data_IF_792665055659
#
_entry.id   IF_792665055659
#
_cell.length_a   1.000
_cell.length_b   1.000
_cell.length_c   1.000
_cell.angle_alpha   90.00
_cell.angle_beta   90.00
_cell.angle_gamma   90.00
#
_symmetry.space_group_name_H-M   'P 1'
#
loop_
_entity.id
_entity.type
_entity.pdbx_description
1 polymer ?
#
# COMPACT_ATOMS: atom_id res chain seq x y z
N UNK A 1 -21.75 37.35 -45.79
CA UNK A 1 -20.81 36.24 -44.73
C UNK A 1 -19.29 36.34 -45.41
N UNK A 2 -18.51 36.57 -45.22
CA UNK A 2 -16.93 36.26 -45.37
C UNK A 2 -15.78 36.44 -44.14
N UNK A 3 -16.91 35.81 -43.27
CA UNK A 3 -15.53 35.86 -41.64
C UNK A 3 -14.81 34.51 -41.74
N UNK A 4 -14.80 34.20 -42.66
CA UNK A 4 -14.23 32.22 -42.87
C UNK A 4 -12.54 32.13 -43.06
N UNK A 5 -11.69 32.86 -43.29
CA UNK A 5 -10.19 33.13 -43.84
C UNK A 5 -9.30 33.41 -42.45
N UNK A 6 -10.24 34.55 -41.23
CA UNK A 6 -9.50 34.61 -40.33
C UNK A 6 -9.31 33.57 -39.33
N UNK A 7 -10.14 32.94 -38.99
CA UNK A 7 -9.78 31.84 -38.15
C UNK A 7 -9.31 30.54 -38.13
N UNK A 8 -9.05 30.03 -39.17
CA UNK A 8 -7.87 29.16 -39.87
C UNK A 8 -6.35 30.09 -39.47
N UNK A 9 -6.06 30.71 -39.62
CA UNK A 9 -4.80 31.54 -39.89
C UNK A 9 -4.29 31.27 -38.23
N UNK A 10 -5.74 31.67 -37.07
CA UNK A 10 -5.80 31.64 -35.91
C UNK A 10 -5.18 30.43 -34.97
N UNK A 11 -6.25 29.27 -35.61
CA UNK A 11 -5.57 28.10 -35.52
C UNK A 11 -4.46 27.42 -35.69
N UNK A 12 -4.14 27.88 -36.70
CA UNK A 12 -2.60 27.50 -37.15
C UNK A 12 -1.63 27.76 -36.31
N UNK A 13 -1.95 29.05 -36.14
CA UNK A 13 -0.53 29.92 -35.06
C UNK A 13 -0.85 29.29 -34.37
N UNK A 14 -2.11 28.84 -33.45
CA UNK A 14 -1.79 28.26 -32.23
C UNK A 14 -1.11 26.24 -31.78
N UNK A 15 -1.51 26.27 -32.98
CA UNK A 15 -1.07 24.08 -32.91
C UNK A 15 0.27 24.41 -33.46
N UNK A 16 0.82 25.72 -34.39
CA UNK A 16 2.03 25.45 -34.39
C UNK A 16 3.46 26.20 -32.74
N UNK A 17 2.76 26.96 -32.26
CA UNK A 17 2.88 27.44 -30.86
C UNK A 17 3.41 26.32 -30.16
N UNK A 18 2.11 25.75 -29.73
CA UNK A 18 1.92 24.64 -29.06
C UNK A 18 2.80 23.53 -29.54
N UNK A 19 3.14 22.91 -30.69
CA UNK A 19 3.63 22.21 -31.27
C UNK A 19 5.59 22.47 -31.04
N UNK A 20 5.74 23.96 -31.54
CA UNK A 20 7.15 24.56 -30.86
C UNK A 20 7.65 24.42 -29.42
N UNK A 21 6.69 24.75 -28.47
CA UNK A 21 6.56 24.69 -27.39
C UNK A 21 6.61 22.86 -26.21
N UNK A 22 6.77 22.55 -27.57
CA UNK A 22 6.39 21.08 -27.24
C UNK A 22 7.78 20.21 -27.35
N UNK A 23 8.77 20.63 -29.13
CA UNK A 23 9.47 20.38 -29.36
C UNK A 23 11.01 20.90 -28.56
N UNK A 24 10.68 22.27 -28.12
CA UNK A 24 11.68 23.31 -27.19
C UNK A 24 11.97 22.41 -25.89
N UNK A 25 10.82 22.19 -25.55
CA UNK A 25 10.72 22.01 -23.82
C UNK A 25 11.58 20.05 -24.19
N UNK A 26 11.46 19.72 -25.42
CA UNK A 26 11.77 18.25 -25.45
C UNK A 26 13.59 18.24 -25.66
N UNK A 27 13.79 19.36 -26.24
CA UNK A 27 15.17 18.99 -26.87
C UNK A 27 16.27 19.31 -25.31
N UNK A 28 16.19 19.70 -24.63
CA UNK A 28 17.19 19.68 -23.45
C UNK A 28 16.74 18.67 -22.47
N UNK A 29 16.68 17.56 -23.28
CA UNK A 29 17.02 16.23 -22.30
C UNK A 29 18.34 16.22 -22.43
N UNK A 30 19.16 17.34 -21.41
CA UNK A 30 20.57 17.07 -20.81
C UNK A 30 20.13 15.89 -20.18
N UNK A 31 21.10 14.82 -20.41
CA UNK A 31 20.93 13.50 -19.60
C UNK A 31 21.08 13.91 -18.31
N UNK A 32 19.50 13.76 -17.31
CA UNK A 32 19.93 14.15 -16.47
C UNK A 32 20.56 12.75 -15.25
N UNK A 33 21.50 12.40 -15.68
CA UNK A 33 21.99 11.86 -14.53
C UNK A 33 21.95 11.83 -13.15
N UNK A 34 22.01 11.53 -11.98
CA UNK A 34 21.83 12.06 -11.06
C UNK A 34 22.77 12.40 -10.71
N UNK A 35 24.44 11.24 -10.67
CA UNK A 35 25.86 11.65 -10.30
C UNK A 35 26.08 12.18 -11.53
N UNK A 36 27.03 13.31 -11.46
CA UNK A 36 27.39 13.74 -12.61
C UNK A 36 28.77 13.76 -13.06
N UNK A 37 29.74 12.49 -11.67
CA UNK A 37 30.80 12.29 -11.92
C UNK A 37 31.83 13.24 -10.88
N UNK A 38 32.92 12.75 -11.16
CA UNK A 38 34.08 13.87 -10.39
C UNK A 38 34.62 14.84 -11.34
N UNK A 39 34.69 16.39 -10.69
CA UNK A 39 34.90 17.67 -11.11
C UNK A 39 36.04 18.54 -10.01
N UNK A 40 36.89 18.87 -10.91
CA UNK A 40 37.58 20.55 -10.26
C UNK A 40 37.34 21.52 -10.58
N UNK A 41 36.74 22.01 -9.45
CA UNK A 41 37.03 23.91 -9.48
C UNK A 41 37.62 24.08 -10.47
N UNK A 42 36.99 24.86 -11.36
CA UNK A 42 37.78 26.02 -12.09
C UNK A 42 37.56 27.54 -12.11
N UNK A 43 35.91 27.36 -11.50
CA UNK A 43 35.84 29.68 -10.90
C UNK A 43 35.85 29.39 -9.19
N UNK A 44 36.24 30.03 -9.04
CA UNK A 44 36.50 30.55 -7.10
C UNK A 44 35.12 30.75 -6.94
N UNK A 45 34.67 31.47 -7.77
CA UNK A 45 33.13 32.79 -7.46
C UNK A 45 32.03 32.12 -7.81
N UNK A 46 31.80 31.08 -8.16
CA UNK A 46 30.53 30.42 -8.81
C UNK A 46 29.80 29.26 -7.55
N UNK A 47 30.22 29.81 -6.30
CA UNK A 47 29.79 28.95 -5.06
C UNK A 47 29.16 29.55 -3.97
N UNK A 48 27.82 28.81 -3.62
CA UNK A 48 27.42 29.46 -2.10
C UNK A 48 27.66 28.37 -1.12
N UNK A 49 28.56 28.72 -0.10
CA UNK A 49 29.20 27.93 0.80
C UNK A 49 28.77 27.60 1.94
N UNK A 50 28.37 26.10 2.37
CA UNK A 50 27.70 25.36 3.64
C UNK A 50 28.73 24.85 4.57
N UNK A 51 29.41 25.57 5.68
CA UNK A 51 30.61 24.87 6.37
C UNK A 51 30.04 23.91 7.47
N UNK A 52 29.63 23.25 7.09
CA UNK A 52 30.07 21.47 7.99
C UNK A 52 29.88 20.49 7.14
N UNK A 53 30.11 19.27 8.08
CA UNK A 53 30.14 17.43 7.53
C UNK A 53 27.99 17.52 7.38
N UNK A 54 28.26 17.83 6.31
CA UNK A 54 26.37 17.67 6.41
C UNK A 54 26.72 16.06 5.18
N UNK A 55 25.78 15.32 5.36
CA UNK A 55 25.34 13.91 4.76
C UNK A 55 25.01 14.08 3.30
N UNK A 56 25.39 13.75 2.49
CA UNK A 56 24.36 13.75 0.82
C UNK A 56 23.06 14.45 0.93
N UNK A 57 22.16 13.89 1.35
CA UNK A 57 20.52 13.60 1.67
C UNK A 57 20.14 15.60 2.08
N UNK A 58 20.89 15.40 3.13
CA UNK A 58 20.83 17.01 4.16
C UNK A 58 21.39 18.23 3.24
N UNK A 59 22.63 17.98 2.62
CA UNK A 59 23.15 18.96 2.06
C UNK A 59 22.49 19.07 0.29
N UNK A 60 21.45 17.83 0.08
CA UNK A 60 20.77 17.67 -1.26
C UNK A 60 19.46 18.74 -1.04
N UNK A 61 18.92 18.19 -0.18
CA UNK A 61 17.68 18.98 0.76
C UNK A 61 17.72 20.55 1.32
N UNK A 62 18.55 20.79 1.14
CA UNK A 62 19.05 21.89 1.80
C UNK A 62 19.12 22.94 0.27
N UNK A 63 19.90 22.48 -0.57
CA UNK A 63 20.18 23.19 -1.77
C UNK A 63 19.08 23.22 -3.17
N UNK A 64 18.22 22.23 -2.63
CA UNK A 64 16.91 22.42 -3.59
C UNK A 64 15.78 22.93 -2.48
N UNK A 65 16.01 23.20 -1.52
CA UNK A 65 15.20 24.04 -0.79
C UNK A 65 15.24 25.58 -1.17
N UNK A 66 16.42 26.14 -1.57
CA UNK A 66 17.35 27.47 -2.04
C UNK A 66 17.17 27.50 -3.31
N UNK A 67 16.51 26.34 -4.43
CA UNK A 67 16.16 26.55 -5.59
C UNK A 67 17.56 25.92 -6.40
N UNK A 68 18.45 25.50 -6.23
CA UNK A 68 19.69 25.32 -6.81
C UNK A 68 19.55 24.06 -7.44
N UNK A 69 19.97 23.22 -8.26
CA UNK A 69 20.11 22.22 -9.42
C UNK A 69 20.95 21.39 -8.75
N UNK A 70 22.12 21.59 -8.69
CA UNK A 70 23.01 20.89 -8.22
C UNK A 70 22.99 20.82 -6.74
N UNK A 71 24.43 19.94 -6.04
CA UNK A 71 25.22 19.32 -5.21
C UNK A 71 26.50 19.55 -5.54
N UNK A 72 27.57 20.15 -5.22
CA UNK A 72 29.36 19.47 -4.96
C UNK A 72 29.43 19.13 -3.55
N UNK A 73 30.27 17.75 -3.74
CA UNK A 73 30.30 17.43 -2.34
C UNK A 73 31.65 17.00 -2.21
N UNK A 74 32.33 17.50 -1.50
CA UNK A 74 33.76 17.43 -0.75
C UNK A 74 33.73 16.47 0.60
N UNK A 75 35.02 16.23 0.88
CA UNK A 75 34.56 15.34 2.32
C UNK A 75 34.15 15.47 3.90
N UNK A 76 34.29 17.37 3.93
CA UNK A 76 33.86 18.18 4.94
C UNK A 76 33.04 19.66 4.41
N UNK A 77 32.66 19.50 3.03
CA UNK A 77 32.06 20.12 2.39
C UNK A 77 30.87 20.11 1.72
N UNK A 78 29.78 21.13 1.53
CA UNK A 78 28.90 20.86 0.79
C UNK A 78 28.46 22.22 -0.25
N UNK A 79 28.29 22.49 -1.81
CA UNK A 79 28.10 23.41 -2.28
C UNK A 79 26.93 23.22 -2.93
N UNK A 80 26.22 24.57 -2.89
CA UNK A 80 24.90 24.41 -3.76
C UNK A 80 24.90 25.26 -4.80
N UNK A 81 24.71 24.40 -6.22
CA UNK A 81 24.87 24.81 -7.74
C UNK A 81 23.86 25.43 -8.55
N UNK A 82 23.71 26.24 -9.70
CA UNK A 82 22.73 26.30 -10.38
C UNK A 82 22.92 25.81 -12.05
N UNK A 83 24.14 25.26 -12.39
CA UNK A 83 24.95 24.77 -13.13
C UNK A 83 26.11 23.98 -12.64
N UNK A 84 26.85 22.78 -13.37
CA UNK A 84 27.41 21.89 -13.52
C UNK A 84 28.92 22.42 -13.67
N UNK A 85 28.46 23.09 -15.09
CA UNK A 85 29.57 24.04 -15.72
C UNK A 85 30.76 24.81 -14.78
N UNK A 86 30.47 25.08 -14.53
CA UNK A 86 31.19 26.09 -13.08
C UNK A 86 32.38 24.98 -12.85
N UNK A 87 32.27 23.44 -12.96
CA UNK A 87 33.40 22.40 -12.64
C UNK A 87 34.00 21.68 -13.99
N UNK A 88 34.94 21.60 -14.32
CA UNK A 88 35.45 20.58 -15.39
C UNK A 88 36.08 19.45 -14.70
N UNK A 89 35.25 18.48 -15.31
CA UNK A 89 35.02 16.84 -15.35
C UNK A 89 36.67 16.25 -15.28
N UNK A 90 36.65 15.28 -13.98
CA UNK A 90 38.29 15.14 -14.07
C UNK A 90 37.50 13.33 -14.27
N UNK A 91 38.95 12.72 -13.78
CA UNK A 91 38.45 11.05 -13.80
C UNK A 91 38.20 10.60 -11.93
N UNK A 92 37.47 9.76 -12.42
CA UNK A 92 36.20 9.08 -11.03
C UNK A 92 37.06 8.74 -9.79
N UNK A 93 38.61 8.52 -10.67
CA UNK A 93 39.47 7.61 -9.70
C UNK A 93 40.27 9.32 -8.48
N UNK A 94 39.85 10.15 -8.76
CA UNK A 94 39.91 11.08 -8.30
C UNK A 94 39.45 11.41 -6.78
N UNK A 95 38.10 10.86 -6.89
CA UNK A 95 37.16 10.93 -6.08
C UNK A 95 36.54 9.71 -5.27
N UNK A 96 37.41 9.79 -4.67
CA UNK A 96 37.87 8.21 -3.69
C UNK A 96 37.20 8.43 -2.23
N UNK A 97 36.65 9.42 -1.78
CA UNK A 97 36.34 9.60 -0.64
C UNK A 97 34.82 9.30 -0.74
N UNK A 98 34.56 8.56 0.47
CA UNK A 98 33.23 8.14 0.66
C UNK A 98 32.40 9.27 1.55
N UNK A 99 31.23 9.81 1.31
CA UNK A 99 30.61 10.24 2.11
C UNK A 99 30.18 9.52 3.43
N UNK A 100 29.85 10.34 4.75
CA UNK A 100 30.17 9.83 6.34
C UNK A 100 28.83 9.07 6.25
N UNK A 101 27.68 9.03 5.71
CA UNK A 101 26.31 8.19 5.68
C UNK A 101 26.18 7.20 4.58
N UNK A 102 27.33 6.73 3.72
CA UNK A 102 26.75 6.53 2.24
C UNK A 102 28.34 5.87 2.34
N UNK A 103 28.41 4.95 1.14
CA UNK A 103 29.08 4.39 0.47
C UNK A 103 29.47 5.79 -0.72
N UNK A 104 28.69 6.13 -1.13
CA UNK A 104 28.73 7.50 -2.48
C UNK A 104 29.82 8.24 -2.46
N UNK A 105 30.85 8.36 -3.45
CA UNK A 105 31.24 9.83 -3.59
C UNK A 105 31.57 10.68 -3.08
N UNK A 106 32.41 11.21 -2.10
CA UNK A 106 32.33 12.40 -2.03
C UNK A 106 33.16 13.50 -1.63
N UNK A 107 33.66 13.83 -3.04
CA UNK A 107 34.92 14.55 -3.75
C UNK A 107 36.41 13.76 -3.29
N UNK A 108 37.51 14.36 -3.60
CA UNK A 108 38.41 13.74 -3.70
C UNK A 108 39.94 13.74 -2.29
N UNK A 109 41.15 13.58 -2.49
CA UNK A 109 41.89 13.81 -1.92
C UNK A 109 42.35 15.15 -1.47
N UNK A 110 42.33 15.83 -2.46
CA UNK A 110 42.52 17.13 -2.71
C UNK A 110 41.24 18.08 -2.32
N UNK A 111 41.34 19.24 -1.32
CA UNK A 111 40.45 20.34 -1.57
C UNK A 111 39.79 20.69 -2.63
N UNK A 112 39.93 20.78 -4.30
CA UNK A 112 39.21 20.91 -5.16
C UNK A 112 38.41 20.10 -5.99
N UNK A 113 38.83 18.56 -5.53
CA UNK A 113 37.83 17.73 -5.91
C UNK A 113 36.83 17.49 -5.35
N UNK A 114 35.43 17.51 -6.15
CA UNK A 114 34.37 17.22 -6.04
C UNK A 114 33.58 16.46 -6.67
N UNK A 115 32.78 15.89 -6.14
CA UNK A 115 31.39 14.60 -6.54
C UNK A 115 29.86 15.65 -6.79
N UNK A 116 29.83 15.60 -7.52
CA UNK A 116 28.58 16.62 -8.27
C UNK A 116 27.25 15.64 -8.44
N UNK A 117 26.54 15.94 -7.63
CA UNK A 117 24.48 15.34 -7.59
C UNK A 117 23.76 16.48 -8.21
N UNK A 118 22.81 15.64 -8.65
CA UNK A 118 21.39 16.50 -8.95
C UNK A 118 21.01 17.20 -7.76
N UNK A 119 20.28 17.64 -7.37
CA UNK A 119 19.84 18.50 -6.00
C UNK A 119 18.37 16.93 -5.57
N UNK A 120 17.85 16.93 -6.81
CA UNK A 120 16.73 15.91 -6.67
C UNK A 120 16.72 14.55 -6.75
N UNK A 121 18.20 14.17 -5.73
CA UNK A 121 18.10 12.61 -6.01
C UNK A 121 17.00 11.58 -5.61
N UNK A 122 17.34 10.59 -5.50
CA UNK A 122 16.53 9.74 -5.12
C UNK A 122 16.40 9.52 -3.36
N UNK A 123 15.97 10.72 -3.00
CA UNK A 123 15.84 10.97 -1.24
C UNK A 123 14.40 10.19 -1.22
N UNK A 124 14.70 9.46 0.69
CA UNK A 124 13.17 8.81 0.86
C UNK A 124 12.59 10.07 1.23
N UNK A 125 11.20 10.37 0.28
CA UNK A 125 10.72 11.96 1.27
C UNK A 125 9.27 11.03 2.07
N UNK A 126 8.51 10.39 2.26
CA UNK A 126 7.74 9.74 3.01
C UNK A 126 7.83 8.50 3.03
N UNK A 127 7.34 7.75 4.75
CA UNK A 127 7.07 6.46 4.47
C UNK A 127 5.84 6.49 5.36
N UNK A 128 5.02 5.82 4.47
CA UNK A 128 3.10 5.83 5.30
C UNK A 128 3.04 4.58 5.54
N UNK A 129 2.21 4.25 6.22
CA UNK A 129 1.58 3.11 6.32
C UNK A 129 0.45 2.97 6.17
N UNK A 130 -0.39 1.93 4.85
CA UNK A 130 -1.73 2.22 4.13
C UNK A 130 -2.66 1.20 5.50
N UNK A 131 -3.65 1.88 6.19
CA UNK A 131 -4.03 1.47 6.92
C UNK A 131 -4.71 0.37 6.78
N UNK A 132 -5.12 -0.56 7.76
CA UNK A 132 -5.88 -1.97 7.53
C UNK A 132 -6.35 -2.03 9.43
N UNK A 133 -7.29 -2.58 9.39
CA UNK A 133 -8.14 -3.17 10.75
C UNK A 133 -7.30 -3.89 10.87
N UNK A 134 -6.89 -4.63 12.17
CA UNK A 134 -5.82 -5.47 12.87
C UNK A 134 -6.31 -6.17 13.87
N UNK A 135 -6.68 -7.46 13.46
CA UNK A 135 -7.22 -8.28 14.96
C UNK A 135 -5.82 -8.99 15.45
N UNK A 136 -6.35 -9.17 17.34
CA UNK A 136 -5.44 -9.72 18.06
C UNK A 136 -5.05 -11.31 17.12
N UNK A 137 -3.96 -11.44 18.16
CA UNK A 137 -3.36 -12.63 18.54
C UNK A 137 -2.77 -13.20 16.79
N UNK A 138 -3.30 -12.72 15.80
CA UNK A 138 -3.20 -12.87 13.88
C UNK A 138 -1.78 -12.24 13.50
N UNK A 139 -0.92 -12.70 12.97
CA UNK A 139 -0.15 -12.18 12.17
C UNK A 139 -0.33 -11.47 11.16
N UNK A 140 0.08 -10.20 11.22
CA UNK A 140 -1.18 -9.03 10.26
C UNK A 140 0.24 -8.77 9.24
N UNK A 141 0.12 -8.68 7.67
CA UNK A 141 1.10 -8.13 6.76
C UNK A 141 0.64 -6.90 6.35
N UNK A 142 1.40 -5.97 7.58
CA UNK A 142 0.91 -4.37 7.10
C UNK A 142 1.63 -3.97 5.72
N UNK A 143 1.46 -2.86 5.06
CA UNK A 143 1.81 -2.83 3.55
C UNK A 143 2.00 -1.27 4.30
N UNK A 144 3.18 -1.38 3.91
CA UNK A 144 3.95 0.45 3.70
C UNK A 144 4.48 0.75 2.55
N UNK A 145 3.83 2.13 2.56
CA UNK A 145 4.40 3.01 1.19
C UNK A 145 5.30 3.73 1.43
N UNK A 146 6.39 4.04 0.63
CA UNK A 146 7.78 4.39 0.81
C UNK A 146 7.80 5.10 -0.81
N UNK A 147 7.48 6.95 -0.42
CA UNK A 147 7.89 7.72 -1.48
C UNK A 147 9.22 8.09 -1.80
N UNK A 148 9.90 8.57 -2.77
CA UNK A 148 11.14 8.61 -3.32
C UNK A 148 10.92 10.08 -3.98
N UNK A 149 11.98 10.93 -3.92
CA UNK A 149 11.70 12.00 -4.68
C UNK A 149 11.89 11.88 -6.17
N UNK A 150 12.70 11.10 -6.26
CA UNK A 150 12.84 10.89 -7.95
C UNK A 150 13.22 9.12 -7.83
N UNK A 151 12.35 8.86 -8.88
CA UNK A 151 13.67 7.25 -9.18
C UNK A 151 14.80 7.28 -9.72
N UNK A 152 15.64 6.55 -9.43
CA UNK A 152 17.00 6.77 -10.42
C UNK A 152 17.83 5.34 -10.08
N UNK A 153 17.53 5.11 -11.66
CA UNK A 153 18.26 3.71 -12.02
C UNK A 153 19.30 2.97 -12.20
N UNK A 154 20.36 3.30 -10.97
CA UNK A 154 21.69 3.32 -10.45
C UNK A 154 22.30 2.07 -11.75
N UNK A 155 21.77 1.02 -12.54
CA UNK A 155 22.23 0.31 -13.28
C UNK A 155 22.62 0.91 -14.54
N UNK A 156 22.08 1.71 -14.96
CA UNK A 156 22.10 3.13 -15.62
C UNK A 156 22.68 4.14 -15.67
N UNK A 157 23.34 4.45 -14.53
CA UNK A 157 24.28 5.58 -14.15
C UNK A 157 25.64 5.09 -14.45
N UNK A 158 25.84 5.49 -15.58
CA UNK A 158 27.49 5.11 -16.21
C UNK A 158 28.51 5.27 -15.22
N UNK A 159 28.43 6.13 -14.43
CA UNK A 159 29.50 7.02 -14.00
C UNK A 159 29.20 6.35 -12.50
N UNK A 160 28.36 5.40 -12.51
CA UNK A 160 28.39 4.52 -10.56
C UNK A 160 28.90 3.16 -11.25
N UNK A 161 30.09 2.49 -10.31
CA UNK A 161 29.83 1.05 -10.64
C UNK A 161 29.18 0.07 -10.21
N UNK A 162 28.98 -1.26 -10.99
CA UNK A 162 28.16 -1.85 -10.58
C UNK A 162 27.56 -2.09 -9.47
N UNK A 163 28.29 -2.08 -8.25
CA UNK A 163 28.43 -2.46 -6.75
C UNK A 163 27.58 -1.48 -6.17
N UNK A 164 26.77 -0.61 -6.61
CA UNK A 164 25.68 0.69 -6.23
C UNK A 164 24.40 0.05 -6.77
N UNK A 165 23.79 -1.27 -6.20
CA UNK A 165 22.56 -1.20 -6.63
C UNK A 165 21.46 -0.80 -5.56
N UNK A 166 20.72 0.21 -5.97
CA UNK A 166 19.59 0.85 -5.13
C UNK A 166 18.70 -0.30 -5.11
N UNK A 167 19.12 -0.20 -3.21
CA UNK A 167 18.49 -0.94 -2.46
C UNK A 167 17.27 -0.32 -1.10
N UNK A 168 16.67 -1.02 -1.14
CA UNK A 168 15.92 0.20 -0.23
C UNK A 168 15.39 -1.01 1.09
N UNK A 169 15.38 -0.64 1.80
CA UNK A 169 15.53 -1.53 3.28
C UNK A 169 14.69 -0.59 3.73
N UNK A 170 13.51 -1.34 4.40
CA UNK A 170 12.47 -0.75 5.48
C UNK A 170 12.77 -2.28 6.67
N UNK A 171 13.37 -1.09 7.57
CA UNK A 171 13.45 -1.36 8.92
C UNK A 171 12.28 -1.34 9.70
N UNK A 172 12.19 -2.19 10.91
CA UNK A 172 10.81 -1.91 11.79
C UNK A 172 11.29 -2.54 13.07
N UNK A 173 10.71 -1.26 14.04
CA UNK A 173 11.26 -1.56 15.41
C UNK A 173 9.74 -1.66 16.55
N UNK A 174 9.63 -2.61 17.02
CA UNK A 174 8.13 -2.61 18.00
C UNK A 174 8.90 -2.63 19.12
N UNK A 175 7.72 -3.24 20.52
CA UNK A 175 8.33 -3.54 21.45
C UNK A 175 8.52 -5.27 21.61
N UNK A 176 8.48 -5.40 20.83
CA UNK A 176 7.82 -7.15 20.75
C UNK A 176 8.92 -7.99 19.64
N UNK A 177 8.87 -7.31 18.79
CA UNK A 177 9.75 -8.03 17.52
C UNK A 177 11.00 -6.89 16.53
N UNK A 178 11.48 -7.09 16.12
CA UNK A 178 12.64 -6.03 15.06
C UNK A 178 12.27 -7.07 13.89
N UNK A 179 12.39 -6.40 12.56
CA UNK A 179 13.05 -7.24 11.53
C UNK A 179 13.22 -6.00 10.10
N UNK A 180 14.07 -6.48 9.24
CA UNK A 180 13.96 -5.82 7.95
C UNK A 180 13.58 -6.51 6.66
N UNK A 181 13.57 -5.57 5.82
CA UNK A 181 12.86 -6.53 3.99
C UNK A 181 13.93 -5.42 3.53
N UNK A 182 14.50 -6.08 2.52
CA UNK A 182 14.99 -5.25 1.21
C UNK A 182 14.38 -5.43 0.41
N UNK A 183 14.42 -4.52 -0.64
CA UNK A 183 13.57 -4.34 -1.90
C UNK A 183 13.94 -3.81 -3.03
N UNK A 184 14.17 -4.23 -4.22
CA UNK A 184 14.36 -3.51 -5.10
C UNK A 184 13.77 -2.58 -6.05
N UNK A 185 13.79 -1.08 -5.83
CA UNK A 185 12.77 -0.26 -6.51
C UNK A 185 12.66 -0.89 -7.68
N UNK A 186 11.75 -0.07 -8.51
CA UNK A 186 11.21 -0.29 -9.66
C UNK A 186 10.40 0.80 -10.09
N UNK A 187 10.13 2.18 -9.20
CA UNK A 187 9.65 3.28 -9.58
C UNK A 187 9.93 4.28 -8.08
N UNK A 188 9.06 5.38 -8.01
CA UNK A 188 9.47 6.11 -7.10
C UNK A 188 8.21 6.36 -6.15
N UNK A 189 7.33 5.41 -5.90
CA UNK A 189 6.55 4.62 -4.74
C UNK A 189 6.75 3.02 -5.11
N UNK A 190 7.15 2.80 -3.89
CA UNK A 190 7.88 1.16 -3.34
C UNK A 190 6.62 0.39 -2.49
N UNK A 191 6.10 -0.87 -2.49
CA UNK A 191 5.41 -1.05 -1.19
C UNK A 191 5.94 -2.13 -0.70
N UNK A 192 5.85 -2.09 0.74
CA UNK A 192 6.66 -2.94 1.46
C UNK A 192 6.20 -3.72 2.50
N UNK A 193 5.77 -5.44 2.53
CA UNK A 193 5.04 -5.81 3.36
C UNK A 193 5.83 -5.90 4.62
N UNK A 194 5.34 -5.72 5.91
CA UNK A 194 6.52 -6.34 7.17
C UNK A 194 4.95 -7.21 7.92
N UNK A 195 5.43 -8.13 8.23
CA UNK A 195 4.51 -9.25 8.94
C UNK A 195 4.73 -8.84 10.67
N UNK A 196 3.58 -9.00 11.50
CA UNK A 196 3.67 -8.55 12.87
C UNK A 196 2.59 -8.81 13.53
N UNK A 197 2.67 -9.36 14.57
CA UNK A 197 1.61 -9.75 15.48
C UNK A 197 1.31 -8.74 16.50
N UNK A 198 -0.08 -8.84 17.18
CA UNK A 198 -0.11 -8.06 17.88
C UNK A 198 -0.86 -8.55 19.12
N UNK A 199 -0.28 -8.92 20.69
CA UNK A 199 -0.83 -9.56 21.46
C UNK A 199 -2.84 -9.10 22.05
N UNK A 200 -2.78 -8.04 21.68
CA UNK A 200 -3.85 -7.40 22.06
C UNK A 200 -4.57 -6.41 21.52
N UNK A 201 -5.77 -6.11 21.83
CA UNK A 201 -6.12 -4.53 21.14
C UNK A 201 -5.76 -3.20 21.89
N UNK A 202 -5.58 -2.55 21.25
CA UNK A 202 -5.13 -1.02 21.44
C UNK A 202 -4.27 -0.53 20.42
N UNK A 203 -3.23 0.81 20.69
CA UNK A 203 -2.74 1.29 19.85
C UNK A 203 -1.63 0.93 19.74
N UNK A 204 -0.69 0.74 19.19
CA UNK A 204 0.54 0.19 19.33
C UNK A 204 1.80 1.63 18.23
N UNK A 205 2.68 1.43 18.38
CA UNK A 205 3.78 2.35 18.35
C UNK A 205 5.16 1.47 17.31
N UNK A 206 4.71 1.80 16.08
CA UNK A 206 6.22 1.06 15.06
C UNK A 206 6.64 2.47 14.69
N UNK A 207 8.42 1.75 15.04
CA UNK A 207 8.76 2.69 14.46
C UNK A 207 9.58 2.02 12.95
N UNK A 208 8.90 2.83 12.07
CA UNK A 208 9.90 2.52 10.69
C UNK A 208 10.99 3.32 10.44
N UNK A 209 12.21 2.32 10.10
CA UNK A 209 13.28 3.11 9.10
C UNK A 209 13.38 2.57 7.82
N UNK A 210 13.10 3.51 6.96
CA UNK A 210 13.28 3.01 6.03
C UNK A 210 14.97 3.87 4.96
N UNK A 211 15.91 2.88 4.38
CA UNK A 211 16.90 3.16 4.01
C UNK A 211 17.06 3.35 2.54
N UNK A 212 18.24 4.06 1.86
CA UNK A 212 18.82 3.73 0.56
C UNK A 212 19.69 4.15 0.73
N UNK A 213 20.29 3.97 -0.37
CA UNK A 213 22.11 4.86 -0.73
C UNK A 213 22.39 5.86 -0.08
N UNK A 214 21.65 6.31 -0.14
CA UNK A 214 21.54 8.50 -0.17
C UNK A 214 20.72 8.98 1.01
N UNK A 215 19.87 7.86 1.73
CA UNK A 215 18.76 8.88 2.86
C UNK A 215 18.58 7.89 3.64
N UNK A 216 18.28 8.26 4.71
CA UNK A 216 17.24 7.19 6.16
C UNK A 216 16.34 8.04 6.08
N UNK A 217 15.17 7.25 6.49
CA UNK A 217 14.34 8.45 7.10
C UNK A 217 13.04 7.64 8.24
N UNK A 218 13.27 7.80 9.50
CA UNK A 218 12.61 7.05 10.30
C UNK A 218 11.49 8.14 10.74
N UNK A 219 10.23 7.10 10.96
CA UNK A 219 8.98 7.34 11.22
C UNK A 219 8.29 6.61 12.37
N UNK A 220 7.85 7.34 12.75
CA UNK A 220 6.76 6.73 14.01
C UNK A 220 5.21 6.79 13.78
N UNK A 221 4.99 5.40 13.67
CA UNK A 221 3.36 5.21 13.25
C UNK A 221 2.91 4.21 14.03
N UNK A 222 1.40 5.00 14.02
CA UNK A 222 0.41 4.05 14.73
C UNK A 222 -0.21 3.24 14.30
N UNK A 223 -0.68 2.00 14.77
CA UNK A 223 -1.39 0.92 14.31
C UNK A 223 -2.49 0.64 15.41
N UNK A 224 -4.06 0.84 14.85
CA UNK A 224 -4.99 0.62 15.94
C UNK A 224 -5.42 -0.88 15.53
N UNK A 225 -5.45 -1.78 16.53
CA UNK A 225 -6.07 -2.91 17.13
C UNK A 225 -6.90 -2.64 17.26
N UNK A 226 -7.81 -3.80 17.05
CA UNK A 226 -8.94 -4.03 17.33
C UNK A 226 -9.77 -5.07 17.42
N UNK A 227 -10.16 -5.42 18.73
CA UNK A 227 -11.12 -6.70 18.85
C UNK A 227 -12.08 -6.77 18.09
N UNK A 228 -12.67 -7.32 16.79
CA UNK A 228 -13.57 -7.08 16.31
C UNK A 228 -14.51 -7.81 16.98
N UNK A 229 -15.89 -6.87 17.60
CA UNK A 229 -16.75 -7.80 18.39
C UNK A 229 -17.87 -8.89 16.89
N UNK A 230 -17.11 -10.00 17.19
CA UNK A 230 -18.58 -10.59 16.63
C UNK A 230 -19.74 -10.21 17.11
N UNK A 231 -20.63 -9.37 15.53
CA UNK A 231 -22.02 -8.97 15.90
C UNK A 231 -22.35 -10.54 15.86
N UNK A 232 -23.22 -10.89 17.21
CA UNK A 232 -23.90 -12.25 17.52
C UNK A 232 -24.84 -11.49 16.57
N UNK A 233 -25.45 -12.18 15.40
CA UNK A 233 -26.44 -12.09 15.07
C UNK A 233 -27.51 -13.00 15.61
N UNK A 234 -28.09 -11.99 16.43
CA UNK A 234 -29.26 -12.87 17.43
C UNK A 234 -30.09 -13.20 15.72
N UNK A 235 -30.27 -14.49 15.95
CA UNK A 235 -31.53 -15.55 15.31
C UNK A 235 -32.56 -15.68 15.71
N UNK A 236 -33.52 -14.79 15.92
CA UNK A 236 -34.53 -14.79 16.44
C UNK A 236 -35.42 -15.38 15.62
N UNK A 237 -36.01 -16.39 16.31
CA UNK A 237 -36.81 -17.44 15.91
C UNK A 237 -38.30 -17.02 16.37
N UNK A 238 -38.62 -16.28 15.44
CA UNK A 238 -40.26 -16.05 15.60
C UNK A 238 -40.99 -16.90 15.45
N UNK A 239 -41.87 -18.02 15.99
CA UNK A 239 -43.07 -18.76 15.72
C UNK A 239 -44.23 -17.72 15.65
N UNK A 240 -44.72 -17.68 14.63
CA UNK A 240 -45.71 -17.21 13.77
C UNK A 240 -47.14 -17.94 13.27
N UNK A 241 -47.86 -17.82 14.55
CA UNK A 241 -49.17 -18.55 14.12
C UNK A 241 -50.37 -19.14 15.40
N UNK A 242 -51.19 -18.92 15.94
CA UNK A 242 -51.91 -19.66 17.30
C UNK A 242 -52.83 -20.55 16.25
N UNK A 243 -52.13 -21.24 14.91
CA UNK A 243 -53.26 -21.99 13.92
C UNK A 243 -52.58 -23.38 14.13
N UNK A 244 -53.27 -24.48 15.26
CA UNK A 244 -52.84 -26.14 14.95
C UNK A 244 -52.74 -26.58 13.73
N UNK A 245 -51.45 -27.39 12.97
CA UNK A 245 -51.56 -27.47 11.86
C UNK A 245 -52.13 -28.79 11.67
N UNK A 246 -53.20 -28.85 11.04
CA UNK A 246 -52.83 -30.44 10.11
C UNK A 246 -52.14 -31.21 9.22
N UNK A 247 -51.48 -31.87 9.00
CA UNK A 247 -51.45 -32.73 7.65
C UNK A 247 -50.01 -31.88 7.01
N UNK A 248 -49.12 -33.41 7.26
CA UNK A 248 -47.42 -33.78 6.54
C UNK A 248 -47.16 -32.86 5.03
N UNK A 249 -46.62 -32.54 5.18
CA UNK A 249 -45.85 -31.52 3.82
C UNK A 249 -44.49 -31.87 4.01
N UNK A 250 -43.44 -32.92 3.29
CA UNK A 250 -42.43 -32.97 2.74
C UNK A 250 -41.62 -31.83 1.66
N UNK A 251 -40.85 -31.44 2.27
CA UNK A 251 -39.53 -30.40 2.14
C UNK A 251 -38.68 -31.18 0.75
N UNK A 252 -39.20 -30.56 -0.58
CA UNK A 252 -38.26 -30.35 -1.32
C UNK A 252 -38.58 -29.46 -2.51
N UNK A 253 -37.96 -28.87 -3.00
CA UNK A 253 -37.59 -27.18 -3.66
C UNK A 253 -38.02 -25.80 -3.10
N UNK A 254 -36.74 -25.08 -2.94
CA UNK A 254 -36.55 -23.79 -2.67
C UNK A 254 -36.15 -23.10 -4.08
N UNK A 255 -37.29 -22.28 -4.33
CA UNK A 255 -36.91 -20.97 -5.72
C UNK A 255 -37.99 -20.12 -5.57
N UNK A 256 -36.82 -19.32 -4.38
CA UNK A 256 -37.46 -17.58 -4.91
C UNK A 256 -36.84 -16.93 -3.75
N UNK A 257 -35.70 -16.21 -3.79
CA UNK A 257 -35.12 -15.25 -3.03
C UNK A 257 -35.69 -14.26 -3.58
N UNK A 258 -36.93 -13.43 -3.05
CA UNK A 258 -37.55 -12.66 -3.34
C UNK A 258 -36.74 -11.54 -2.62
N UNK A 259 -35.76 -10.55 -2.88
CA UNK A 259 -34.91 -9.39 -1.79
C UNK A 259 -36.09 -8.16 -2.09
N UNK A 260 -37.04 -8.33 -0.90
CA UNK A 260 -37.44 -6.96 -0.52
C UNK A 260 -36.60 -6.42 0.72
N UNK A 261 -36.18 -5.02 0.91
CA UNK A 261 -34.75 -4.75 1.68
C UNK A 261 -34.90 -4.86 2.93
N UNK A 262 -33.82 -5.87 3.26
CA UNK A 262 -33.20 -5.94 4.67
C UNK A 262 -34.14 -7.69 5.14
N UNK A 263 -34.79 -7.75 4.51
CA UNK A 263 -35.21 -9.19 5.02
C UNK A 263 -35.25 -10.18 3.52
N UNK A 264 -34.74 -12.09 3.98
CA UNK A 264 -35.05 -12.69 3.66
C UNK A 264 -35.92 -13.28 3.64
N UNK A 265 -37.11 -13.07 3.14
CA UNK A 265 -38.47 -14.04 3.25
C UNK A 265 -38.12 -15.34 2.25
N UNK A 266 -38.35 -16.21 3.29
CA UNK A 266 -38.23 -18.11 2.02
C UNK A 266 -39.16 -18.13 2.00
N UNK A 267 -40.35 -18.81 1.23
CA UNK A 267 -41.85 -19.28 1.50
C UNK A 267 -41.71 -20.88 0.57
N UNK A 268 -42.26 -21.41 0.72
CA UNK A 268 -42.56 -23.00 0.27
C UNK A 268 -43.40 -22.81 -1.14
N UNK A 269 -43.33 -23.67 -1.96
CA UNK A 269 -44.19 -23.85 -3.17
C UNK A 269 -44.68 -25.14 -3.26
N UNK A 270 -45.72 -25.71 -3.09
CA UNK A 270 -45.78 -27.24 -3.20
C UNK A 270 -45.72 -28.11 -4.65
N UNK A 271 -45.05 -29.49 -4.86
CA UNK A 271 -45.25 -30.10 -6.21
C UNK A 271 -44.55 -31.43 -6.23
N UNK A 272 -45.57 -32.28 -5.53
CA UNK A 272 -45.15 -33.95 -6.07
C UNK A 272 -43.44 -34.08 -5.29
N UNK A 273 -43.45 -35.57 -5.03
CA UNK A 273 -42.74 -36.46 -4.11
C UNK A 273 -41.70 -37.17 -4.71
N UNK A 274 -40.49 -37.43 -3.84
CA UNK A 274 -39.99 -38.23 -3.82
C UNK A 274 -38.63 -38.03 -2.94
N UNK A 275 -38.30 -38.67 -1.60
CA UNK A 275 -37.46 -38.06 -0.94
C UNK A 275 -35.85 -38.45 -0.76
N UNK A 276 -35.40 -37.21 -0.64
CA UNK A 276 -33.74 -37.01 -0.17
C UNK A 276 -33.56 -35.83 0.41
N UNK A 277 -32.27 -36.14 1.45
CA UNK A 277 -31.43 -35.32 2.35
C UNK A 277 -31.57 -34.05 1.52
N UNK A 278 -31.77 -33.07 2.13
CA UNK A 278 -32.11 -31.47 1.52
C UNK A 278 -31.00 -30.46 2.20
N UNK A 279 -30.13 -30.27 1.88
CA UNK A 279 -29.03 -29.26 1.78
C UNK A 279 -29.63 -27.32 1.71
N UNK A 280 -29.75 -26.91 2.53
CA UNK A 280 -30.24 -25.50 2.24
C UNK A 280 -28.71 -24.65 2.61
N UNK A 281 -27.98 -23.55 1.55
CA UNK A 281 -27.33 -22.47 1.95
C UNK A 281 -27.50 -21.71 1.18
N UNK A 282 -27.61 -20.77 2.15
CA UNK A 282 -27.61 -19.09 2.27
C UNK A 282 -26.35 -18.73 2.68
N UNK A 283 -26.58 -17.69 1.12
CA UNK A 283 -24.79 -17.17 1.14
C UNK A 283 -24.92 -15.25 1.28
N UNK A 284 -24.05 -15.02 1.87
CA UNK A 284 -23.81 -13.30 2.01
C UNK A 284 -22.75 -12.97 1.36
N UNK A 285 -22.11 -11.93 1.29
CA UNK A 285 -20.68 -11.09 0.65
C UNK A 285 -19.47 -11.88 1.56
N UNK A 286 -19.79 -12.19 3.06
CA UNK A 286 -19.03 -12.45 3.54
C UNK A 286 -18.94 -14.04 4.81
N UNK A 287 -20.26 -14.38 4.35
CA UNK A 287 -20.61 -15.74 4.68
C UNK A 287 -21.73 -16.56 4.43
N UNK A 288 -21.27 -18.37 4.37
CA UNK A 288 -22.27 -18.89 4.06
C UNK A 288 -22.38 -19.87 5.17
N UNK A 289 -23.95 -20.27 5.16
CA UNK A 289 -24.98 -20.57 6.37
C UNK A 289 -25.48 -21.90 5.56
N UNK A 290 -25.12 -23.20 6.13
CA UNK A 290 -25.52 -24.38 5.93
C UNK A 290 -26.40 -24.78 6.32
N UNK A 291 -27.78 -25.07 6.39
CA UNK A 291 -28.59 -25.86 7.02
C UNK A 291 -28.90 -27.18 7.02
N UNK A 292 -28.29 -28.50 7.28
CA UNK A 292 -28.54 -29.61 6.81
C UNK A 292 -29.66 -30.10 7.11
N UNK A 293 -30.86 -30.77 6.97
CA UNK A 293 -31.64 -31.73 7.89
C UNK A 293 -31.69 -33.30 7.25
N UNK A 294 -31.48 -34.12 8.90
CA UNK A 294 -31.41 -35.13 8.40
C UNK A 294 -32.32 -36.10 9.53
N UNK A 295 -32.56 -37.34 8.74
CA UNK A 295 -33.52 -38.56 9.38
C UNK A 295 -34.40 -37.64 9.78
N UNK A 296 -35.39 -38.79 10.18
CA UNK A 296 -37.17 -38.86 10.39
C UNK A 296 -37.49 -37.72 11.75
N UNK A 297 -36.62 -37.39 12.63
CA UNK A 297 -36.31 -36.81 13.76
C UNK A 297 -36.04 -35.57 13.69
N UNK A 298 -35.85 -34.58 12.47
CA UNK A 298 -35.59 -33.14 11.84
C UNK A 298 -34.43 -32.99 12.48
N UNK A 299 -33.47 -33.78 12.76
CA UNK A 299 -31.83 -32.93 13.15
C UNK A 299 -31.62 -32.16 11.97
N UNK A 300 -31.34 -30.56 12.57
CA UNK A 300 -30.50 -29.40 11.83
C UNK A 300 -29.41 -29.68 12.74
N UNK A 301 -28.03 -29.87 11.99
CA UNK A 301 -27.03 -29.45 11.96
C UNK A 301 -26.68 -27.86 10.48
N UNK A 302 -26.65 -27.20 11.75
CA UNK A 302 -26.17 -25.75 11.41
C UNK A 302 -24.74 -25.54 11.10
N UNK A 303 -23.96 -24.92 10.33
CA UNK A 303 -22.87 -24.57 10.31
C UNK A 303 -22.96 -23.62 9.45
N UNK A 304 -21.64 -22.51 10.43
CA UNK A 304 -21.33 -21.22 9.52
C UNK A 304 -20.14 -21.24 8.99
N UNK A 305 -19.59 -20.87 7.75
CA UNK A 305 -18.19 -20.54 7.27
C UNK A 305 -17.96 -18.89 6.96
N UNK A 306 -17.07 -18.79 7.74
CA UNK A 306 -16.76 -17.63 8.07
C UNK A 306 -15.39 -17.02 6.97
N UNK A 307 -15.37 -17.68 6.09
CA UNK A 307 -13.85 -17.53 4.55
C UNK A 307 -12.70 -18.42 5.17
N UNK A 308 -13.01 -19.33 5.94
CA UNK A 308 -11.45 -20.31 6.17
C UNK A 308 -11.75 -21.31 6.77
N UNK A 309 -12.84 -21.78 8.02
CA UNK A 309 -13.17 -22.95 8.45
C UNK A 309 -14.97 -23.17 8.88
N UNK A 310 -15.30 -23.82 8.68
CA UNK A 310 -16.92 -24.32 8.87
C UNK A 310 -17.00 -24.22 10.72
N UNK A 311 -17.65 -23.39 11.24
CA UNK A 311 -17.75 -23.32 12.87
C UNK A 311 -19.66 -24.65 12.76
N UNK A 312 -19.09 -25.82 13.47
CA UNK A 312 -20.75 -26.21 13.68
C UNK A 312 -21.11 -25.53 15.01
N UNK A 313 -22.38 -25.15 14.89
CA UNK A 313 -23.32 -24.49 15.69
C UNK A 313 -24.11 -25.54 17.24
N UNK A 314 -23.82 -25.89 18.05
CA UNK A 314 -24.02 -26.72 18.83
C UNK A 314 -24.79 -26.46 19.50
N UNK A 315 -26.14 -26.72 19.46
CA UNK A 315 -27.61 -26.08 20.88
C UNK A 315 -27.55 -27.50 21.64
N UNK A 316 -27.37 -26.86 23.04
CA UNK A 316 -28.07 -27.65 23.93
C UNK A 316 -29.53 -27.54 23.90
N UNK A 317 -30.08 -28.37 23.10
CA UNK A 317 -31.42 -29.35 23.23
C UNK A 317 -32.27 -28.91 24.30
N UNK A 318 -32.92 -27.85 25.14
CA UNK A 318 -33.60 -28.08 26.34
C UNK A 318 -34.85 -29.39 25.40
N UNK A 319 -34.97 -30.40 26.76
CA UNK A 319 -35.79 -31.49 26.85
C UNK A 319 -37.39 -31.49 26.24
N UNK A 320 -37.53 -32.41 25.51
CA UNK A 320 -39.09 -32.23 25.39
C UNK A 320 -40.13 -31.47 24.48
N UNK A 321 -39.75 -31.69 23.25
CA UNK A 321 -41.11 -31.11 22.54
C UNK A 321 -41.96 -32.22 21.96
N UNK A 322 -42.55 -32.85 22.54
CA UNK A 322 -43.19 -33.81 21.75
C UNK A 322 -44.43 -33.70 20.75
N UNK A 323 -43.71 -33.91 19.36
CA UNK A 323 -44.82 -34.14 18.39
C UNK A 323 -45.64 -32.87 18.11
N UNK A 324 -45.26 -31.92 17.44
CA UNK A 324 -46.00 -30.83 16.35
C UNK A 324 -45.04 -30.46 15.66
N UNK A 325 -44.93 -30.29 13.70
CA UNK A 325 -44.70 -29.88 12.90
C UNK A 325 -44.75 -28.35 13.37
N UNK A 326 -44.21 -27.37 13.59
CA UNK A 326 -44.13 -25.92 13.23
C UNK A 326 -43.79 -25.53 12.50
N UNK A 327 -44.01 -24.45 11.57
CA UNK A 327 -43.45 -23.50 10.11
C UNK A 327 -42.29 -22.87 11.16
N UNK A 328 -41.24 -23.52 11.35
CA UNK A 328 -40.29 -22.63 11.37
C UNK A 328 -39.69 -20.98 10.50
N UNK A 329 -40.47 -20.18 10.63
CA UNK A 329 -39.48 -19.07 10.42
C UNK A 329 -38.56 -18.32 10.53
N UNK A 330 -37.48 -18.44 10.24
CA UNK A 330 -35.91 -17.97 10.22
C UNK A 330 -35.81 -16.45 9.75
N UNK A 331 -35.90 -15.12 11.10
CA UNK A 331 -35.80 -13.96 10.13
C UNK A 331 -34.60 -13.92 10.94
N UNK A 332 -33.19 -13.57 9.71
CA UNK A 332 -32.23 -12.59 9.85
C UNK A 332 -32.24 -11.17 9.94
N UNK A 333 -31.85 -10.72 11.18
CA UNK A 333 -32.27 -9.22 11.26
C UNK A 333 -30.64 -8.93 11.12
N UNK A 334 -30.66 -8.03 10.36
CA UNK A 334 -29.02 -7.87 10.09
C UNK A 334 -28.99 -6.22 11.22
N UNK A 335 -28.73 -5.82 12.27
CA UNK A 335 -28.21 -4.98 13.27
C UNK A 335 -27.24 -4.38 12.79
#
# INVERSE_FOLDING_TARGET
>A
MEFVPWFTSFIYGLTFYLIFLGLCNGLSQHSSHWYQGCHVKTNPDAERHWRTPISLDLCSSQCRKEGFKFVAMSVYTCYCLNKSEDYKSTGEHLCVNNCKDSKLPCGGTTNDTFSIYSSSGPFIESVQLQTQVVEPNMPVSLQVMIKMNKFVNTSKEPLLHSKWENTLELLWLTRFTSGSVRITPKGSHEMAACTLAFPSSGNFHIELTARNLVSFLKSNLTVHVVTRRHKLTDIEFSVIGDTQPSCRHALTNWRDVSRNGKNVLVTSSSGTSVGTQGTTVLANSSTLLEIAASGSNLKFDISLWNGITWKKLSRKMYKEMDSCTTNVSCKITQI
#
